data_IF_634747413699
#
_entry.id   IF_634747413699
#
_cell.length_a   1.000
_cell.length_b   1.000
_cell.length_c   1.000
_cell.angle_alpha   90.00
_cell.angle_beta   90.00
_cell.angle_gamma   90.00
#
_symmetry.space_group_name_H-M   'P 1'
#
loop_
_entity.id
_entity.type
_entity.pdbx_description
1 polymer ?
#
# COMPACT_ATOMS: atom_id res chain seq x y z
N UNK A 1 -25.12 12.43 -3.89
CA UNK A 1 -24.50 12.22 -2.47
C UNK A 1 -24.89 12.70 -1.56
N UNK A 2 -25.26 11.35 -0.55
CA UNK A 2 -25.53 11.69 0.70
C UNK A 2 -24.59 12.97 1.81
N UNK A 3 -25.18 13.43 2.79
CA UNK A 3 -24.39 14.40 2.95
C UNK A 3 -22.86 13.33 4.05
N UNK A 4 -23.19 12.07 4.23
CA UNK A 4 -22.30 11.15 4.51
C UNK A 4 -21.23 10.72 4.62
N UNK A 5 -21.76 10.60 2.92
CA UNK A 5 -21.02 10.21 2.26
C UNK A 5 -19.61 11.12 1.84
N UNK A 6 -19.75 12.43 2.05
CA UNK A 6 -19.45 13.56 1.66
C UNK A 6 -18.01 13.70 2.98
N UNK A 7 -19.16 13.19 4.08
CA UNK A 7 -17.98 13.64 5.17
C UNK A 7 -17.03 12.25 5.19
N UNK A 8 -17.45 11.01 4.77
CA UNK A 8 -16.70 10.31 4.88
C UNK A 8 -15.34 10.11 4.08
N UNK A 9 -15.63 10.58 2.71
CA UNK A 9 -14.44 11.11 1.45
C UNK A 9 -13.94 12.37 2.28
N UNK A 10 -14.06 13.41 3.09
CA UNK A 10 -13.22 14.32 3.50
C UNK A 10 -12.70 13.66 4.59
N UNK A 11 -13.31 13.20 5.26
CA UNK A 11 -12.42 12.51 6.75
C UNK A 11 -11.12 11.25 5.91
N UNK A 12 -11.19 11.30 4.83
CA UNK A 12 -10.64 10.10 4.00
C UNK A 12 -9.13 10.20 3.74
N UNK A 13 -9.44 11.54 3.00
CA UNK A 13 -8.51 12.21 2.67
C UNK A 13 -7.06 12.31 3.83
N UNK A 14 -7.07 12.99 4.66
CA UNK A 14 -6.05 12.91 5.79
C UNK A 14 -5.51 11.55 5.79
N UNK A 15 -6.11 10.49 5.92
CA UNK A 15 -5.66 9.21 6.07
C UNK A 15 -4.91 9.19 4.82
N UNK A 16 -4.98 9.01 3.62
CA UNK A 16 -4.47 9.04 2.15
C UNK A 16 -3.40 10.10 2.46
N UNK A 17 -3.09 11.20 2.91
CA UNK A 17 -2.13 12.25 2.79
C UNK A 17 -1.00 11.25 3.80
N UNK A 18 -1.06 10.88 4.98
CA UNK A 18 -0.62 10.51 6.29
C UNK A 18 0.09 9.11 5.15
N UNK A 19 -0.71 8.21 4.18
CA UNK A 19 -0.04 6.80 3.78
C UNK A 19 0.96 7.92 2.99
N UNK A 20 0.55 8.60 2.27
CA UNK A 20 1.47 8.82 1.05
C UNK A 20 3.11 9.73 1.97
N UNK A 21 2.81 9.88 3.26
CA UNK A 21 4.00 10.94 3.29
C UNK A 21 4.42 9.54 4.10
N UNK A 22 3.72 8.99 4.92
CA UNK A 22 4.78 7.75 5.85
C UNK A 22 5.73 6.73 4.40
N UNK A 23 5.25 6.65 2.79
CA UNK A 23 5.55 6.24 2.18
C UNK A 23 6.81 7.03 1.23
N UNK A 24 6.57 8.09 1.46
CA UNK A 24 7.40 8.85 1.07
C UNK A 24 8.89 9.21 2.43
N UNK A 25 8.44 8.95 3.26
CA UNK A 25 9.77 8.77 4.69
C UNK A 25 10.51 7.45 4.73
N UNK A 26 9.59 6.48 4.41
CA UNK A 26 10.29 5.06 4.53
C UNK A 26 10.92 4.80 3.12
N UNK A 27 10.71 5.58 1.68
CA UNK A 27 11.75 5.88 0.77
C UNK A 27 12.64 6.29 1.39
N UNK A 28 12.58 7.18 1.57
CA UNK A 28 13.99 8.74 2.33
C UNK A 28 15.09 7.70 3.04
N UNK A 29 14.60 7.01 4.35
CA UNK A 29 15.26 6.12 5.27
C UNK A 29 15.80 5.28 4.30
N UNK A 30 15.19 4.47 3.41
CA UNK A 30 15.98 3.14 2.79
C UNK A 30 16.69 3.72 2.04
N UNK A 31 17.20 4.26 0.96
CA UNK A 31 17.94 5.62 0.45
C UNK A 31 19.23 5.45 1.81
N UNK A 32 18.96 6.30 2.70
CA UNK A 32 19.87 6.81 3.76
C UNK A 32 20.83 5.72 4.11
N UNK A 33 19.94 4.40 4.57
CA UNK A 33 20.42 3.02 4.89
C UNK A 33 21.24 2.33 3.47
N UNK A 34 21.19 2.89 2.42
CA UNK A 34 21.58 2.35 1.11
C UNK A 34 21.30 0.81 1.06
N UNK A 35 19.68 0.53 1.19
CA UNK A 35 19.47 -0.83 1.04
C UNK A 35 18.50 -0.52 -0.41
N UNK A 36 19.59 -1.25 -1.14
CA UNK A 36 19.25 -0.70 -2.65
C UNK A 36 17.76 -1.88 -2.81
N UNK A 37 17.20 -2.71 -1.70
CA UNK A 37 15.76 -3.50 -2.44
C UNK A 37 14.97 -2.65 -1.47
N UNK A 38 15.19 -1.14 -0.60
CA UNK A 38 14.34 -0.84 -0.46
C UNK A 38 13.09 -0.17 -1.26
N UNK A 39 13.20 -0.18 -3.04
CA UNK A 39 11.97 -0.26 -3.88
C UNK A 39 11.35 -1.04 -3.71
N UNK A 40 11.54 -2.23 -3.70
CA UNK A 40 10.86 -3.32 -3.24
C UNK A 40 9.61 -3.24 -2.50
N UNK A 41 10.03 -2.78 -1.40
CA UNK A 41 8.88 -2.82 -0.45
C UNK A 41 8.49 -1.53 -0.58
N UNK A 42 8.91 -0.72 -1.28
CA UNK A 42 8.25 0.26 -1.48
C UNK A 42 6.92 0.18 -2.80
N UNK A 43 7.44 -0.44 -3.61
CA UNK A 43 6.68 -0.95 -4.48
C UNK A 43 5.80 -1.62 -3.86
N UNK A 44 5.62 -2.81 -3.56
CA UNK A 44 4.59 -3.34 -2.59
C UNK A 44 3.40 -2.13 -1.73
N UNK A 45 3.99 -1.75 -1.22
CA UNK A 45 3.02 -0.21 -0.13
C UNK A 45 2.68 0.59 -1.25
N UNK A 46 2.85 1.16 -2.62
CA UNK A 46 2.30 1.29 -3.91
C UNK A 46 0.74 0.31 -3.78
N UNK A 47 1.13 -0.52 -4.13
CA UNK A 47 -0.11 -2.04 -4.48
C UNK A 47 -0.95 -1.97 -3.53
N UNK A 48 -0.60 -1.83 -2.16
CA UNK A 48 -1.56 -1.94 -0.98
C UNK A 48 -2.70 -0.70 -1.11
N UNK A 49 -1.76 0.27 -0.92
CA UNK A 49 -2.26 1.45 -1.17
C UNK A 49 -3.36 1.60 -2.23
N UNK A 50 -3.54 1.30 -3.44
CA UNK A 50 -3.93 1.46 -4.40
C UNK A 50 -5.10 0.20 -4.35
N UNK A 51 -4.88 -1.18 -4.23
CA UNK A 51 -5.82 -1.83 -3.41
C UNK A 51 -6.75 -1.87 -2.87
N UNK A 52 -6.05 -1.03 -1.35
CA UNK A 52 -7.23 -0.24 -0.45
C UNK A 52 -8.11 1.32 -0.94
N UNK A 53 -7.52 1.91 -1.54
CA UNK A 53 -8.31 2.61 -2.46
C UNK A 53 -9.39 2.44 -3.29
N UNK A 54 -9.09 1.41 -4.09
CA UNK A 54 -10.08 1.02 -4.75
C UNK A 54 -11.30 0.29 -4.33
N UNK A 55 -10.85 -0.57 -2.83
CA UNK A 55 -11.90 -1.72 -2.59
C UNK A 55 -13.01 -0.61 -1.87
N UNK A 56 -12.01 0.72 -0.88
CA UNK A 56 -12.98 1.26 -0.01
C UNK A 56 -13.42 2.76 -0.79
N UNK A 57 -13.35 2.78 -2.14
CA UNK A 57 -13.67 4.23 -2.50
C UNK A 57 -15.70 3.66 -3.17
N UNK A 58 -15.96 2.31 -3.40
CA UNK A 58 -17.45 2.12 -3.87
C UNK A 58 -18.30 2.08 -2.31
N UNK A 59 -17.85 1.86 -1.44
CA UNK A 59 -18.44 1.98 -0.11
C UNK A 59 -18.68 3.40 0.75
N UNK A 60 -17.86 4.37 0.08
CA UNK A 60 -17.44 5.67 0.35
C UNK A 60 -18.69 6.39 -0.73
N UNK A 61 -18.46 6.22 -1.65
CA UNK A 61 -19.16 6.70 -3.03
C UNK A 61 -20.67 6.76 -3.08
N UNK A 62 -20.87 5.56 -2.79
CA UNK A 62 -21.83 4.70 -3.29
C UNK A 62 -22.87 4.08 -2.50
N UNK A 63 -22.20 3.80 -0.77
CA UNK A 63 -22.45 3.28 0.01
C UNK A 63 -22.63 1.36 -0.34
N UNK A 64 -22.10 0.93 -1.61
CA UNK A 64 -22.15 -0.83 -1.29
C UNK A 64 -21.02 -0.93 -2.00
N UNK A 65 -21.03 -2.28 -2.10
CA UNK A 65 -19.66 -3.10 -2.94
C UNK A 65 -19.82 -3.47 -4.51
N UNK A 66 -19.00 -2.77 -5.01
CA UNK A 66 -19.06 -3.36 -6.17
C UNK A 66 -18.08 -4.53 -6.61
N UNK A 67 -18.47 -5.58 -6.88
CA UNK A 67 -18.22 -7.02 -6.95
C UNK A 67 -16.20 -7.26 -7.90
N UNK A 68 -16.66 -6.13 -9.03
CA UNK A 68 -15.71 -5.76 -9.65
C UNK A 68 -14.26 -5.25 -9.48
N UNK A 69 -14.52 -3.83 -8.42
CA UNK A 69 -13.80 -3.20 -8.05
C UNK A 69 -13.26 -3.97 -6.57
N UNK A 70 -13.69 -5.05 -5.71
CA UNK A 70 -13.40 -5.67 -5.01
C UNK A 70 -12.35 -6.81 -5.65
N UNK A 71 -12.65 -7.58 -6.89
CA UNK A 71 -11.87 -8.40 -7.38
C UNK A 71 -10.45 -7.71 -7.62
N UNK A 72 -10.59 -6.74 -8.59
CA UNK A 72 -9.19 -5.62 -8.98
C UNK A 72 -8.80 -5.55 -7.22
N UNK A 73 -9.27 -4.80 -6.20
CA UNK A 73 -8.27 -4.59 -5.35
C UNK A 73 -8.01 -5.76 -4.35
N UNK A 74 -8.78 -7.15 -4.33
CA UNK A 74 -7.87 -8.16 -4.25
C UNK A 74 -7.04 -8.41 -4.89
N UNK A 75 -6.48 -8.23 -6.39
CA UNK A 75 -5.81 -8.60 -7.12
C UNK A 75 -4.33 -7.82 -6.87
N UNK A 76 -4.56 -6.41 -6.56
CA UNK A 76 -3.52 -5.23 -6.21
C UNK A 76 -3.49 -6.19 -4.79
N UNK A 77 -4.04 -6.28 -3.96
CA UNK A 77 -3.29 -6.63 -2.56
C UNK A 77 -2.52 -7.67 -2.23
N UNK A 78 -2.96 -9.02 -3.31
CA UNK A 78 -1.85 -10.19 -3.82
C UNK A 78 -0.71 -10.22 -4.01
N UNK A 79 -0.93 -9.17 -5.52
CA UNK A 79 0.53 -8.55 -5.76
C UNK A 79 1.33 -8.13 -5.08
N UNK A 80 0.68 -7.09 -4.07
CA UNK A 80 1.32 -6.61 -3.16
C UNK A 80 2.10 -7.46 -2.17
N UNK A 81 1.42 -8.17 -1.55
CA UNK A 81 2.07 -10.00 -0.61
C UNK A 81 3.10 -9.91 -1.19
N UNK A 82 2.55 -10.66 -2.77
CA UNK A 82 3.60 -11.36 -3.25
C UNK A 82 5.10 -10.40 -3.14
N UNK A 83 5.36 -9.19 -3.86
CA UNK A 83 6.43 -8.34 -3.93
C UNK A 83 6.93 -8.16 -2.27
N UNK A 84 6.22 -8.05 -1.19
CA UNK A 84 6.42 -7.87 -0.12
C UNK A 84 7.12 -9.17 0.91
N UNK A 85 6.42 -10.19 0.10
CA UNK A 85 6.76 -11.64 0.35
C UNK A 85 8.59 -11.88 -0.34
N UNK A 86 8.74 -11.48 -0.84
CA UNK A 86 9.99 -11.52 -2.15
C UNK A 86 10.51 -10.70 -1.84
N UNK A 87 10.70 -9.69 -1.47
CA UNK A 87 11.34 -8.60 -0.64
C UNK A 87 11.87 -8.61 0.60
N UNK A 88 11.36 -9.08 1.41
CA UNK A 88 11.58 -9.31 2.70
C UNK A 88 12.68 -11.01 2.97
N UNK A 89 12.09 -11.79 2.25
CA UNK A 89 12.91 -12.81 1.72
C UNK A 89 14.21 -13.22 1.02
N UNK A 90 14.13 -11.99 0.19
CA UNK A 90 15.59 -11.17 -0.07
C UNK A 90 16.46 -10.66 0.70
N UNK A 91 16.14 -9.85 1.64
CA UNK A 91 16.21 -9.18 2.45
C UNK A 91 17.02 -10.36 3.33
N UNK A 92 16.46 -10.68 4.14
CA UNK A 92 16.66 -11.78 4.67
C UNK A 92 18.01 -12.70 4.47
N UNK A 93 17.94 -13.16 2.99
CA UNK A 93 19.11 -13.97 2.71
C UNK A 93 20.40 -13.03 2.50
N UNK A 94 20.00 -11.89 1.88
CA UNK A 94 21.47 -11.08 2.51
C UNK A 94 22.19 -10.67 3.41
N UNK A 95 21.03 -10.64 4.44
CA UNK A 95 21.44 -10.43 5.79
C UNK A 95 22.31 -11.88 6.74
N UNK A 96 21.88 -12.57 6.03
CA UNK A 96 22.44 -13.99 6.38
C UNK A 96 23.89 -14.28 5.69
N UNK A 97 23.65 -13.73 4.52
CA UNK A 97 25.70 -13.66 4.10
C UNK A 97 26.38 -12.70 4.19
N UNK A 98 26.03 -11.71 5.30
CA UNK A 98 26.97 -10.81 5.68
C UNK A 98 27.06 -11.42 7.01
N UNK A 99 26.16 -12.39 8.12
CA UNK A 99 26.87 -12.57 9.34
C UNK A 99 27.21 -13.72 9.67
N UNK A 100 27.88 -14.67 8.44
CA UNK A 100 28.78 -15.75 8.33
C UNK A 100 30.47 -14.87 8.06
#
# INVERSE_FOLDING_TARGET
>A
MELIQLVLLVLHIPTLMLAVASLYYYQRVMRLIKVRRGAILVTSGIFLLVGYVVFILPWMAIGEGVELMETMAFGLIFIALVVLLYGVSRIYRDWREVIR
#
